data_IF_030351521447
#
_entry.id   IF_030351521447
#
_cell.length_a   1.000
_cell.length_b   1.000
_cell.length_c   1.000
_cell.angle_alpha   90.00
_cell.angle_beta   90.00
_cell.angle_gamma   90.00
#
_symmetry.space_group_name_H-M   'P 1'
#
loop_
_entity.id
_entity.type
_entity.pdbx_description
1 polymer ?
2 non-polymer ?
3 non-polymer ?
4 non-polymer ?
5 water ?
#
# COMPACT_ATOMS: atom_id res chain seq x y z
N UNK A 1 1.85 7.39 17.55
CA UNK A 1 2.90 7.47 16.49
C UNK A 1 2.27 7.24 15.10
N UNK A 2 1.53 6.11 14.99
CA UNK A 2 0.88 5.68 13.72
C UNK A 2 -0.56 6.21 13.65
N UNK A 3 -1.04 6.96 14.64
CA UNK A 3 -2.49 7.05 14.90
C UNK A 3 -3.20 7.84 13.82
N UNK A 4 -2.58 8.81 13.19
CA UNK A 4 -3.34 9.56 12.16
C UNK A 4 -3.54 8.72 10.88
N UNK A 5 -2.82 7.61 10.73
CA UNK A 5 -3.03 6.70 9.59
C UNK A 5 -4.23 5.78 9.79
N UNK A 6 -4.71 5.64 11.02
CA UNK A 6 -5.72 4.62 11.31
C UNK A 6 -7.06 5.02 10.74
N UNK A 7 -7.79 4.05 10.25
CA UNK A 7 -9.15 4.26 9.76
C UNK A 7 -9.35 3.62 8.42
N UNK A 8 -10.46 4.02 7.78
CA UNK A 8 -10.89 3.51 6.50
C UNK A 8 -10.68 4.59 5.45
N UNK A 9 -10.05 4.20 4.36
CA UNK A 9 -9.58 5.12 3.31
C UNK A 9 -10.04 4.61 1.95
N UNK A 10 -10.46 5.52 1.10
CA UNK A 10 -10.97 5.17 -0.22
C UNK A 10 -10.11 5.79 -1.31
N UNK A 11 -9.80 5.04 -2.35
CA UNK A 11 -8.97 5.57 -3.45
C UNK A 11 -9.72 6.66 -4.21
N UNK A 12 -9.09 7.86 -4.33
CA UNK A 12 -9.61 9.08 -5.03
C UNK A 12 -8.70 9.62 -6.14
N UNK A 13 -7.49 9.10 -6.33
CA UNK A 13 -6.61 9.51 -7.44
C UNK A 13 -5.54 8.44 -7.62
N UNK A 14 -5.13 8.14 -8.86
CA UNK A 14 -4.11 7.08 -9.21
C UNK A 14 -3.26 7.52 -10.41
N UNK A 15 -1.94 7.63 -10.17
CA UNK A 15 -0.99 8.02 -11.22
C UNK A 15 0.06 6.92 -11.35
N UNK A 16 0.20 6.42 -12.58
CA UNK A 16 1.28 5.49 -12.94
C UNK A 16 1.14 4.10 -12.30
N UNK A 17 -0.06 3.69 -11.88
CA UNK A 17 -0.20 2.35 -11.33
C UNK A 17 0.06 1.29 -12.40
N UNK A 18 -0.34 1.54 -13.64
CA UNK A 18 -0.03 0.55 -14.68
C UNK A 18 1.48 0.38 -14.81
N UNK A 19 2.25 1.48 -14.79
CA UNK A 19 3.73 1.43 -14.86
C UNK A 19 4.26 0.52 -13.75
N UNK A 20 3.75 0.74 -12.55
CA UNK A 20 4.21 -0.02 -11.37
C UNK A 20 3.89 -1.50 -11.52
N UNK A 21 2.64 -1.81 -11.86
CA UNK A 21 2.24 -3.21 -12.05
C UNK A 21 3.05 -3.86 -13.16
N UNK A 22 3.25 -3.16 -14.25
CA UNK A 22 3.98 -3.75 -15.36
C UNK A 22 5.43 -4.05 -14.94
N UNK A 23 6.04 -3.16 -14.17
CA UNK A 23 7.40 -3.37 -13.67
C UNK A 23 7.50 -4.64 -12.83
N UNK A 24 6.44 -4.93 -12.07
CA UNK A 24 6.37 -6.13 -11.25
C UNK A 24 6.02 -7.38 -12.10
N UNK A 25 5.75 -7.25 -13.37
CA UNK A 25 5.42 -8.41 -14.21
C UNK A 25 3.96 -8.82 -14.14
N UNK A 26 3.09 -7.94 -13.69
CA UNK A 26 1.64 -8.25 -13.68
C UNK A 26 1.13 -8.29 -15.13
N UNK A 27 0.35 -9.30 -15.47
CA UNK A 27 -0.20 -9.49 -16.81
C UNK A 27 -1.19 -8.44 -17.22
N UNK A 28 -1.37 -8.30 -18.54
CA UNK A 28 -2.18 -7.19 -19.05
C UNK A 28 -3.61 -7.24 -18.55
N UNK A 29 -4.22 -8.42 -18.43
CA UNK A 29 -5.64 -8.51 -18.07
C UNK A 29 -5.83 -8.06 -16.63
N UNK A 30 -4.91 -8.47 -15.76
CA UNK A 30 -4.96 -8.02 -14.36
C UNK A 30 -4.75 -6.53 -14.29
N UNK A 31 -3.74 -6.00 -14.99
CA UNK A 31 -3.50 -4.54 -14.98
C UNK A 31 -4.75 -3.80 -15.43
N UNK A 32 -5.36 -4.32 -16.47
CA UNK A 32 -6.59 -3.73 -17.02
C UNK A 32 -7.69 -3.61 -15.94
N UNK A 33 -8.07 -4.68 -15.23
CA UNK A 33 -9.09 -4.63 -14.17
C UNK A 33 -8.62 -3.72 -13.06
N UNK A 34 -7.37 -3.88 -12.63
CA UNK A 34 -6.84 -3.08 -11.52
C UNK A 34 -6.89 -1.58 -11.84
N UNK A 35 -6.75 -1.18 -13.08
CA UNK A 35 -6.75 0.24 -13.45
C UNK A 35 -8.13 0.87 -13.25
N UNK A 36 -9.18 0.06 -13.11
CA UNK A 36 -10.55 0.56 -12.96
C UNK A 36 -11.08 0.27 -11.56
N UNK A 37 -10.26 -0.25 -10.70
CA UNK A 37 -10.66 -0.66 -9.35
C UNK A 37 -10.35 0.51 -8.38
N UNK A 38 -11.17 0.70 -7.38
CA UNK A 38 -10.93 1.72 -6.35
C UNK A 38 -10.97 1.02 -5.00
N UNK A 39 -9.84 0.58 -4.50
CA UNK A 39 -9.85 -0.15 -3.24
C UNK A 39 -10.19 0.75 -2.05
N UNK A 40 -10.58 0.03 -1.01
CA UNK A 40 -10.71 0.58 0.34
C UNK A 40 -9.57 -0.01 1.17
N UNK A 41 -8.82 0.84 1.85
CA UNK A 41 -7.75 0.39 2.73
C UNK A 41 -8.18 0.70 4.16
N UNK A 42 -8.09 -0.30 5.02
CA UNK A 42 -8.47 -0.17 6.43
C UNK A 42 -7.21 -0.43 7.25
N UNK A 43 -6.85 0.51 8.11
CA UNK A 43 -5.65 0.36 8.95
C UNK A 43 -6.15 0.44 10.38
N UNK A 44 -5.98 -0.67 11.11
CA UNK A 44 -6.36 -0.78 12.54
C UNK A 44 -5.11 -1.12 13.37
N UNK A 45 -5.24 -0.79 14.64
CA UNK A 45 -4.20 -1.03 15.64
C UNK A 45 -4.78 -1.79 16.84
N UNK A 46 -4.07 -2.77 17.39
CA UNK A 46 -4.40 -3.38 18.68
C UNK A 46 -3.06 -3.54 19.41
N UNK A 47 -2.79 -2.63 20.33
CA UNK A 47 -1.47 -2.61 20.93
C UNK A 47 -0.43 -2.34 19.85
N UNK A 48 0.58 -3.21 19.87
CA UNK A 48 1.74 -3.08 18.96
C UNK A 48 1.44 -3.69 17.60
N UNK A 49 0.26 -4.27 17.39
CA UNK A 49 -0.01 -4.98 16.14
C UNK A 49 -0.91 -4.13 15.24
N UNK A 50 -0.43 -3.87 14.03
CA UNK A 50 -1.20 -3.20 13.01
C UNK A 50 -1.76 -4.22 12.03
N UNK A 51 -3.00 -4.00 11.60
CA UNK A 51 -3.61 -4.80 10.55
C UNK A 51 -4.02 -3.87 9.43
N UNK A 52 -3.60 -4.21 8.21
CA UNK A 52 -3.87 -3.38 7.02
C UNK A 52 -4.61 -4.27 6.04
N UNK A 53 -5.87 -3.90 5.81
CA UNK A 53 -6.75 -4.60 4.88
C UNK A 53 -6.85 -3.78 3.60
N UNK A 54 -6.86 -4.44 2.46
CA UNK A 54 -7.14 -3.78 1.18
C UNK A 54 -8.26 -4.56 0.52
N UNK A 55 -9.39 -3.89 0.30
CA UNK A 55 -10.61 -4.53 -0.17
C UNK A 55 -11.00 -3.94 -1.52
N UNK A 56 -11.44 -4.80 -2.43
CA UNK A 56 -11.95 -4.29 -3.71
C UNK A 56 -12.85 -5.33 -4.34
N UNK A 57 -13.43 -4.95 -5.47
CA UNK A 57 -14.20 -5.86 -6.29
C UNK A 57 -13.34 -6.89 -7.03
N UNK A 58 -12.03 -6.75 -7.00
CA UNK A 58 -11.13 -7.63 -7.75
C UNK A 58 -10.33 -8.50 -6.80
N UNK A 59 -9.40 -7.91 -6.07
CA UNK A 59 -8.54 -8.63 -5.12
C UNK A 59 -8.76 -8.05 -3.73
N UNK A 60 -8.76 -8.93 -2.68
CA UNK A 60 -8.63 -8.52 -1.27
C UNK A 60 -7.27 -9.00 -0.72
N UNK A 61 -6.69 -8.23 0.20
CA UNK A 61 -5.53 -8.67 0.97
C UNK A 61 -5.69 -8.23 2.43
N UNK A 62 -4.93 -8.89 3.29
CA UNK A 62 -4.82 -8.47 4.69
C UNK A 62 -3.45 -8.88 5.19
N UNK A 63 -2.80 -7.97 5.89
CA UNK A 63 -1.53 -8.24 6.59
C UNK A 63 -1.64 -7.74 8.03
N UNK A 64 -0.97 -8.45 8.93
CA UNK A 64 -0.77 -7.97 10.30
C UNK A 64 0.72 -7.98 10.60
N UNK A 65 1.17 -6.98 11.34
CA UNK A 65 2.59 -6.84 11.60
C UNK A 65 2.80 -5.95 12.81
N UNK A 66 3.98 -6.10 13.39
CA UNK A 66 4.51 -5.16 14.37
C UNK A 66 5.48 -4.21 13.67
N UNK A 67 5.46 -2.88 13.93
CA UNK A 67 6.43 -2.00 13.32
C UNK A 67 7.82 -2.50 13.67
N UNK A 68 8.68 -2.50 12.66
CA UNK A 68 10.09 -2.82 12.84
C UNK A 68 10.40 -4.29 13.01
N UNK A 69 9.44 -5.17 12.73
CA UNK A 69 9.66 -6.62 12.84
C UNK A 69 9.30 -7.24 11.49
N UNK A 70 10.23 -7.96 10.90
CA UNK A 70 10.00 -8.57 9.59
C UNK A 70 8.85 -9.58 9.66
N UNK A 71 8.12 -9.69 8.56
CA UNK A 71 7.02 -10.64 8.43
C UNK A 71 7.00 -11.18 7.00
N UNK A 72 6.50 -12.40 6.90
CA UNK A 72 6.25 -12.95 5.58
C UNK A 72 4.95 -12.35 5.02
N UNK A 73 4.91 -12.13 3.70
CA UNK A 73 3.72 -11.57 3.04
C UNK A 73 3.59 -12.24 1.67
N UNK A 74 2.35 -12.45 1.27
CA UNK A 74 2.02 -12.89 -0.10
C UNK A 74 1.16 -11.79 -0.70
N UNK A 75 1.70 -11.10 -1.70
CA UNK A 75 1.08 -9.88 -2.20
C UNK A 75 -0.14 -10.18 -3.09
N UNK A 76 -0.84 -9.11 -3.47
CA UNK A 76 -2.04 -9.25 -4.30
C UNK A 76 -1.73 -9.91 -5.64
N UNK A 77 -0.52 -9.70 -6.15
CA UNK A 77 -0.02 -10.30 -7.39
C UNK A 77 0.79 -11.57 -7.13
N UNK A 78 0.65 -12.15 -5.96
CA UNK A 78 1.17 -13.49 -5.61
C UNK A 78 2.69 -13.56 -5.52
N UNK A 79 3.35 -12.45 -5.20
CA UNK A 79 4.76 -12.52 -4.80
C UNK A 79 4.87 -12.93 -3.34
N UNK A 80 5.79 -13.82 -3.04
CA UNK A 80 6.11 -14.22 -1.66
C UNK A 80 7.33 -13.42 -1.23
N UNK A 81 7.12 -12.49 -0.33
CA UNK A 81 8.12 -11.48 0.01
C UNK A 81 8.40 -11.48 1.50
N UNK A 82 9.53 -10.90 1.85
CA UNK A 82 9.93 -10.57 3.22
C UNK A 82 9.68 -9.09 3.41
N UNK A 83 8.86 -8.75 4.38
CA UNK A 83 8.40 -7.36 4.55
C UNK A 83 8.76 -6.79 5.90
N UNK A 84 8.87 -5.47 5.93
CA UNK A 84 9.01 -4.76 7.19
C UNK A 84 8.35 -3.40 7.00
N UNK A 85 7.67 -2.93 8.03
CA UNK A 85 7.01 -1.63 8.03
C UNK A 85 7.56 -0.83 9.20
N UNK A 86 7.90 0.43 8.96
CA UNK A 86 8.42 1.28 10.01
C UNK A 86 7.91 2.70 9.79
N UNK A 87 8.00 3.52 10.82
CA UNK A 87 7.81 4.97 10.67
C UNK A 87 9.14 5.64 10.41
N UNK A 88 9.14 6.53 9.44
CA UNK A 88 10.36 7.21 9.00
C UNK A 88 9.95 8.61 8.58
N UNK A 89 10.35 9.62 9.33
CA UNK A 89 9.94 10.98 8.97
C UNK A 89 8.44 11.17 9.04
N UNK A 90 7.78 10.41 9.90
CA UNK A 90 6.33 10.48 10.01
C UNK A 90 5.58 9.71 8.92
N UNK A 91 6.29 9.06 8.03
CA UNK A 91 5.70 8.27 6.95
C UNK A 91 5.74 6.81 7.33
N UNK A 92 4.74 6.08 6.91
CA UNK A 92 4.67 4.64 7.13
C UNK A 92 5.36 3.99 5.93
N UNK A 93 6.55 3.39 6.10
CA UNK A 93 7.36 2.86 5.01
C UNK A 93 7.31 1.33 5.06
N UNK A 94 6.79 0.74 4.01
CA UNK A 94 6.66 -0.74 3.88
C UNK A 94 7.64 -1.16 2.78
N UNK A 95 8.63 -1.95 3.16
CA UNK A 95 9.65 -2.47 2.23
C UNK A 95 9.40 -3.97 2.04
N UNK A 96 9.31 -4.40 0.79
CA UNK A 96 9.17 -5.82 0.41
C UNK A 96 10.43 -6.25 -0.34
N UNK A 97 10.94 -7.44 0.02
CA UNK A 97 12.15 -8.02 -0.59
C UNK A 97 11.83 -9.43 -1.09
N UNK A 98 12.27 -9.75 -2.29
CA UNK A 98 12.11 -11.11 -2.83
C UNK A 98 13.05 -11.27 -4.01
N UNK A 99 13.71 -12.40 -4.11
CA UNK A 99 14.55 -12.70 -5.30
C UNK A 99 15.60 -11.62 -5.52
N UNK A 100 16.06 -10.95 -4.46
CA UNK A 100 17.00 -9.84 -4.57
C UNK A 100 16.38 -8.52 -5.01
N UNK A 101 15.13 -8.51 -5.38
CA UNK A 101 14.34 -7.33 -5.75
C UNK A 101 13.81 -6.65 -4.51
N UNK A 102 13.44 -5.38 -4.67
CA UNK A 102 12.80 -4.62 -3.62
C UNK A 102 11.70 -3.75 -4.21
N UNK A 103 10.67 -3.49 -3.40
CA UNK A 103 9.72 -2.42 -3.71
C UNK A 103 9.37 -1.76 -2.39
N UNK A 104 9.09 -0.46 -2.48
CA UNK A 104 8.65 0.30 -1.31
C UNK A 104 7.24 0.84 -1.55
N UNK A 105 6.48 0.86 -0.47
CA UNK A 105 5.11 1.35 -0.41
C UNK A 105 5.14 2.38 0.74
N UNK A 106 5.16 3.64 0.41
CA UNK A 106 5.34 4.71 1.41
C UNK A 106 4.04 5.47 1.54
N UNK A 107 3.54 5.59 2.76
CA UNK A 107 2.29 6.32 3.03
C UNK A 107 2.60 7.57 3.87
N UNK A 108 1.89 8.62 3.55
CA UNK A 108 2.03 9.83 4.32
C UNK A 108 0.72 10.55 4.24
N UNK A 109 0.67 11.49 5.14
CA UNK A 109 -0.54 12.31 5.24
C UNK A 109 -0.20 13.71 4.78
N UNK A 110 -0.97 14.22 3.84
CA UNK A 110 -0.84 15.58 3.31
C UNK A 110 -2.25 16.17 3.25
N UNK A 111 -2.44 17.24 4.03
CA UNK A 111 -3.74 17.92 4.11
C UNK A 111 -4.87 16.92 4.34
N UNK A 112 -4.64 15.97 5.22
CA UNK A 112 -5.69 15.00 5.62
C UNK A 112 -5.88 13.86 4.66
N UNK A 113 -5.19 13.87 3.51
CA UNK A 113 -5.28 12.78 2.54
C UNK A 113 -4.09 11.85 2.75
N UNK A 114 -4.29 10.60 2.44
CA UNK A 114 -3.19 9.64 2.54
C UNK A 114 -2.67 9.45 1.12
N UNK A 115 -1.38 9.67 1.02
CA UNK A 115 -0.68 9.54 -0.28
C UNK A 115 0.23 8.32 -0.17
N UNK A 116 -0.03 7.35 -1.04
CA UNK A 116 0.72 6.11 -1.15
C UNK A 116 1.63 6.21 -2.38
N UNK A 117 2.93 6.12 -2.16
CA UNK A 117 3.90 6.14 -3.26
C UNK A 117 4.50 4.75 -3.37
N UNK A 118 4.41 4.15 -4.54
CA UNK A 118 4.82 2.77 -4.85
C UNK A 118 5.99 2.84 -5.82
N UNK A 119 7.16 2.31 -5.43
CA UNK A 119 8.35 2.39 -6.29
C UNK A 119 8.87 0.98 -6.53
N UNK A 120 9.09 0.62 -7.79
CA UNK A 120 9.76 -0.63 -8.14
C UNK A 120 10.54 -0.35 -9.42
N UNK A 121 11.79 -0.75 -9.48
CA UNK A 121 12.59 -0.39 -10.65
C UNK A 121 12.66 1.11 -10.77
N UNK A 122 12.34 1.63 -11.94
CA UNK A 122 12.24 3.06 -12.14
C UNK A 122 10.83 3.58 -11.98
N UNK A 123 9.84 2.70 -11.87
CA UNK A 123 8.43 3.08 -11.85
C UNK A 123 8.06 3.68 -10.49
N UNK A 124 7.37 4.82 -10.54
CA UNK A 124 6.92 5.52 -9.34
C UNK A 124 5.42 5.83 -9.55
N UNK A 125 4.64 5.37 -8.61
CA UNK A 125 3.20 5.56 -8.67
C UNK A 125 2.77 6.30 -7.43
N UNK A 126 1.82 7.17 -7.62
CA UNK A 126 1.26 7.91 -6.54
C UNK A 126 -0.25 7.72 -6.53
N UNK A 127 -0.75 7.23 -5.43
CA UNK A 127 -2.18 6.98 -5.24
C UNK A 127 -2.69 7.67 -3.99
N UNK A 128 -3.80 8.33 -4.15
CA UNK A 128 -4.33 9.18 -3.11
C UNK A 128 -5.61 8.60 -2.56
N UNK A 129 -5.68 8.50 -1.24
CA UNK A 129 -6.81 7.94 -0.51
C UNK A 129 -7.45 9.02 0.34
N UNK A 130 -8.77 8.99 0.43
CA UNK A 130 -9.50 9.99 1.22
C UNK A 130 -10.06 9.31 2.47
N UNK A 131 -10.12 9.95 3.63
CA UNK A 131 -10.66 9.24 4.83
C UNK A 131 -12.20 9.05 4.83
N UNK A 132 -12.76 7.84 5.02
CA UNK A 132 -14.18 7.58 5.27
C UNK A 132 -14.52 7.83 6.76
N UNK A 133 -15.67 8.45 6.97
CA UNK A 133 -16.17 8.78 8.31
C UNK A 133 -16.58 7.50 9.03
#
# INVERSE_FOLDING_TARGET
>A
MVDAFLGTWKLVDSKNFDDYMKSLGVGFATRQVASMTKPTTIIEKNGDILTLKTHSTFKNTEISFKLGVEFDETTADDRKVKSIVTLDGGKLVHLQKWDGQETTLVRELIDGKLILTLTHGTAVCTRTYEKEA
#
